data_IF_243227775494
#
_entry.id   IF_243227775494
#
_cell.length_a   1.000
_cell.length_b   1.000
_cell.length_c   1.000
_cell.angle_alpha   90.00
_cell.angle_beta   90.00
_cell.angle_gamma   90.00
#
_symmetry.space_group_name_H-M   'P 1'
#
loop_
_entity.id
_entity.type
_entity.pdbx_description
1 polymer ?
#
# COMPACT_ATOMS: atom_id res chain seq x y z
N UNK A 1 10.51 7.96 2.34
CA UNK A 1 11.70 6.49 2.89
C UNK A 1 10.90 5.32 2.51
N UNK A 2 11.32 4.45 2.04
CA UNK A 2 10.58 2.99 2.16
C UNK A 2 11.61 2.27 2.94
N UNK A 3 10.94 1.55 3.65
CA UNK A 3 11.77 0.48 4.84
C UNK A 3 11.56 -0.38 4.15
N UNK A 4 11.88 -1.33 4.21
CA UNK A 4 11.84 -3.38 4.15
C UNK A 4 12.61 -3.97 4.57
N UNK A 5 11.88 -5.16 5.34
CA UNK A 5 12.43 -6.20 6.19
C UNK A 5 12.11 -7.05 5.05
N UNK A 6 12.99 -8.15 5.18
CA UNK A 6 12.68 -9.76 4.49
C UNK A 6 12.18 -10.80 5.26
N UNK A 7 11.02 -11.40 4.81
CA UNK A 7 10.22 -12.33 5.57
C UNK A 7 10.53 -13.96 5.00
N UNK A 8 10.67 -14.77 5.39
CA UNK A 8 10.74 -16.41 5.09
C UNK A 8 9.46 -16.83 5.65
N UNK A 9 8.50 -16.71 4.34
CA UNK A 9 7.22 -17.64 4.32
C UNK A 9 7.22 -19.51 4.48
N UNK A 10 6.31 -19.60 5.13
CA UNK A 10 6.21 -21.12 5.38
C UNK A 10 6.76 -22.41 4.18
N UNK A 11 6.94 -21.58 3.06
CA UNK A 11 7.41 -22.35 1.63
C UNK A 11 9.35 -22.05 2.09
N UNK A 12 9.80 -21.54 2.40
CA UNK A 12 11.35 -21.29 2.18
C UNK A 12 11.61 -20.01 1.51
N UNK A 13 10.92 -19.78 0.97
CA UNK A 13 10.62 -18.73 0.20
C UNK A 13 11.04 -17.31 0.60
N UNK A 14 11.73 -16.09 0.14
CA UNK A 14 12.10 -14.96 0.95
C UNK A 14 11.09 -14.12 0.54
N UNK A 15 10.36 -13.23 0.83
CA UNK A 15 9.82 -11.79 0.76
C UNK A 15 9.67 -10.83 1.25
N UNK A 16 9.98 -9.13 0.50
CA UNK A 16 10.22 -8.12 1.52
C UNK A 16 9.13 -7.54 1.29
N UNK A 17 8.99 -7.10 2.98
CA UNK A 17 7.30 -6.45 3.53
C UNK A 17 8.18 -4.79 3.33
N UNK A 18 7.75 -4.53 2.81
CA UNK A 18 7.93 -2.58 2.88
C UNK A 18 6.63 -1.84 3.30
N UNK A 19 7.08 -1.01 4.30
CA UNK A 19 6.37 0.17 4.47
C UNK A 19 7.16 2.15 3.80
N UNK A 20 6.47 2.73 3.84
CA UNK A 20 6.44 4.02 3.25
C UNK A 20 5.10 5.01 3.70
N UNK A 21 5.33 5.89 4.06
CA UNK A 21 4.08 7.47 4.15
C UNK A 21 4.56 8.45 3.05
N UNK A 22 3.97 8.68 2.42
CA UNK A 22 4.15 9.84 1.69
C UNK A 22 3.89 11.30 2.38
N UNK A 23 4.16 12.63 1.61
CA UNK A 23 4.19 13.60 2.61
C UNK A 23 2.55 13.94 2.87
N UNK A 24 2.38 14.32 3.81
CA UNK A 24 0.68 14.67 4.02
C UNK A 24 -0.11 16.03 3.72
N UNK A 25 0.82 16.88 3.61
CA UNK A 25 0.68 18.62 3.03
C UNK A 25 0.86 18.79 1.81
N UNK A 26 2.55 18.13 1.26
CA UNK A 26 2.35 18.76 0.24
C UNK A 26 2.26 17.96 -1.49
N UNK A 27 1.42 18.47 -2.06
CA UNK A 27 0.97 17.50 -3.59
C UNK A 27 1.88 17.46 -4.39
N UNK A 28 2.87 17.93 -4.63
CA UNK A 28 3.82 17.83 -5.15
C UNK A 28 5.05 16.74 -4.88
N UNK A 29 4.86 16.97 -3.46
CA UNK A 29 6.29 15.68 -3.18
C UNK A 29 5.36 14.18 -3.29
N UNK A 30 4.43 14.28 -2.69
CA UNK A 30 3.63 12.77 -3.09
C UNK A 30 3.72 12.74 -4.54
N UNK A 31 3.40 13.29 -5.68
CA UNK A 31 4.05 13.05 -6.92
C UNK A 31 5.35 12.34 -6.96
N UNK A 32 6.45 13.34 -6.70
CA UNK A 32 7.41 12.70 -6.68
C UNK A 32 8.16 11.49 -6.04
N UNK A 33 7.17 11.30 -5.10
CA UNK A 33 7.20 9.58 -4.17
C UNK A 33 6.84 8.86 -4.96
N UNK A 34 5.57 9.25 -5.35
CA UNK A 34 5.38 8.55 -6.27
C UNK A 34 5.82 7.54 -7.36
N UNK A 35 6.29 8.57 -8.51
CA UNK A 35 7.50 8.55 -9.11
C UNK A 35 8.91 7.44 -8.99
N UNK A 36 8.90 8.00 -7.45
CA UNK A 36 10.03 7.21 -6.83
C UNK A 36 9.62 5.87 -6.79
N UNK A 37 8.35 5.79 -6.30
CA UNK A 37 8.02 4.25 -5.91
C UNK A 37 7.73 3.55 -6.89
N UNK A 38 7.13 4.10 -8.57
CA UNK A 38 6.70 3.90 -9.73
C UNK A 38 8.32 3.15 -10.36
N UNK A 39 9.49 3.71 -9.99
CA UNK A 39 10.42 3.56 -10.75
C UNK A 39 11.36 1.76 -10.17
N UNK A 40 11.04 2.44 -8.55
CA UNK A 40 11.15 0.44 -7.78
C UNK A 40 10.95 -0.75 -8.33
N UNK A 41 9.97 -0.71 -8.27
CA UNK A 41 9.20 -2.05 -9.04
C UNK A 41 9.83 -2.59 -10.12
N UNK A 42 10.63 -1.30 -11.09
CA UNK A 42 11.44 -1.81 -12.03
C UNK A 42 12.63 -2.14 -11.40
N UNK A 43 13.33 -2.40 -10.51
CA UNK A 43 14.25 -2.64 -9.92
C UNK A 43 14.17 -3.86 -9.08
N UNK A 44 13.30 -3.77 -8.21
CA UNK A 44 13.13 -4.71 -7.25
C UNK A 44 13.01 -6.30 -7.90
N UNK A 45 14.07 -7.21 -7.25
CA UNK A 45 14.13 -8.39 -7.75
C UNK A 45 13.30 -9.47 -6.95
N UNK A 46 13.27 -9.20 -5.50
CA UNK A 46 12.34 -10.45 -5.07
C UNK A 46 10.90 -9.77 -4.95
N UNK A 47 9.94 -10.79 -4.28
CA UNK A 47 8.45 -10.37 -4.30
C UNK A 47 8.45 -9.56 -2.91
N UNK A 48 7.87 -8.84 -3.06
CA UNK A 48 7.67 -7.45 -2.02
C UNK A 48 5.95 -7.22 -2.05
N UNK A 49 5.88 -7.24 -0.82
CA UNK A 49 4.46 -6.01 -0.24
C UNK A 49 4.43 -5.01 0.22
N UNK A 50 3.56 -4.12 0.00
CA UNK A 50 4.34 -2.04 0.38
C UNK A 50 3.28 -2.35 0.97
N UNK A 51 3.23 -2.05 2.05
CA UNK A 51 2.07 -0.87 3.14
C UNK A 51 2.49 0.73 2.75
N UNK A 52 1.41 1.45 2.72
CA UNK A 52 1.94 2.95 2.09
C UNK A 52 0.66 3.69 2.25
N UNK A 53 0.84 4.92 3.17
CA UNK A 53 -0.30 5.53 3.36
C UNK A 53 0.19 6.90 2.30
N UNK A 54 -0.45 6.75 1.45
CA UNK A 54 0.12 7.91 0.54
C UNK A 54 -1.02 9.41 0.19
N UNK A 55 -1.89 9.11 1.69
CA UNK A 55 -2.75 11.00 1.57
C UNK A 55 -3.61 11.13 0.23
N UNK A 56 -3.74 10.46 -0.46
CA UNK A 56 -4.58 10.76 -1.63
C UNK A 56 -5.56 9.71 -1.58
N UNK A 57 -6.64 9.83 -2.55
CA UNK A 57 -8.01 9.30 -3.03
C UNK A 57 -6.91 8.23 -4.54
N UNK A 58 -7.35 7.43 -4.94
CA UNK A 58 -7.51 6.25 -6.18
C UNK A 58 -7.70 7.56 -6.83
N UNK A 59 -8.91 8.05 -7.36
CA UNK A 59 -8.97 9.15 -8.22
C UNK A 59 -7.76 10.35 -8.61
N UNK A 60 -6.76 10.25 -7.47
CA UNK A 60 -5.96 11.70 -7.45
C UNK A 60 -4.47 11.14 -8.64
N UNK A 61 -3.45 12.31 -8.52
CA UNK A 61 -2.28 11.97 -9.10
C UNK A 61 -1.61 10.81 -8.88
N UNK A 62 -1.28 10.90 -7.47
CA UNK A 62 -0.15 9.71 -6.88
C UNK A 62 -1.03 8.18 -7.59
N UNK A 63 -2.20 8.00 -7.96
CA UNK A 63 -2.55 6.54 -7.65
C UNK A 63 -2.44 6.60 -9.52
N UNK A 64 -2.92 7.65 -10.32
CA UNK A 64 -2.39 7.20 -11.58
C UNK A 64 -1.13 7.11 -12.16
N UNK A 65 -0.28 7.73 -11.48
CA UNK A 65 1.16 7.14 -11.37
C UNK A 65 1.56 5.67 -10.70
N UNK A 66 0.84 5.33 -9.76
CA UNK A 66 1.39 3.90 -9.02
C UNK A 66 0.48 3.43 -9.63
N UNK A 67 -0.58 3.12 -10.34
CA UNK A 67 -1.35 1.87 -10.94
C UNK A 67 -0.79 1.53 -12.43
N UNK A 68 0.37 2.04 -12.52
CA UNK A 68 0.77 1.60 -13.72
C UNK A 68 2.28 0.52 -13.86
N UNK A 69 2.63 0.54 -12.60
CA UNK A 69 3.49 -0.53 -11.62
C UNK A 69 3.12 -1.24 -10.66
N UNK A 70 1.83 -0.89 -10.02
CA UNK A 70 1.53 -1.57 -9.11
C UNK A 70 -0.27 -2.14 -8.46
N UNK A 71 -0.27 -2.80 -8.23
CA UNK A 71 -1.81 -3.36 -8.00
C UNK A 71 -2.29 -3.17 -6.29
N UNK A 72 -3.16 -2.39 -6.45
CA UNK A 72 -3.56 -2.58 -5.02
C UNK A 72 -4.41 -3.93 -4.44
N UNK A 73 -4.19 -4.19 -3.50
CA UNK A 73 -4.33 -5.78 -3.06
C UNK A 73 -5.98 -5.87 -2.59
N UNK A 74 -6.10 -4.59 -2.21
CA UNK A 74 -7.60 -4.29 -1.77
C UNK A 74 -8.48 -4.62 -3.02
N UNK A 75 -8.69 -4.75 -3.86
CA UNK A 75 -9.67 -4.10 -4.93
C UNK A 75 -10.95 -3.98 -4.97
N UNK A 76 -11.93 -5.33 -4.16
CA UNK A 76 -13.08 -5.18 -3.69
C UNK A 76 -13.43 -4.05 -2.46
N UNK A 77 -12.96 -3.25 -1.75
CA UNK A 77 -12.68 -2.83 -0.47
C UNK A 77 -12.52 -1.43 -1.14
N UNK A 78 -13.70 -0.25 -0.84
CA UNK A 78 -13.99 0.88 -1.40
C UNK A 78 -14.14 1.69 0.44
N UNK A 79 -14.12 0.53 1.48
CA UNK A 79 -13.81 1.41 2.39
C UNK A 79 -12.55 2.46 2.88
N UNK A 80 -13.19 3.67 3.13
CA UNK A 80 -12.20 4.67 3.91
C UNK A 80 -11.69 4.41 4.94
N UNK A 81 -10.01 4.65 5.39
CA UNK A 81 -9.24 4.83 6.12
C UNK A 81 -9.25 5.88 7.35
N UNK A 82 -9.30 6.95 6.74
CA UNK A 82 -9.08 8.44 6.96
C UNK A 82 -10.35 9.46 7.36
N UNK A 83 -10.68 10.21 8.28
CA UNK A 83 -9.74 10.14 10.12
C UNK A 83 -10.87 8.31 10.40
N UNK A 84 -10.23 7.89 12.21
CA UNK A 84 -10.73 6.69 12.17
C UNK A 84 -12.56 7.29 12.55
N UNK A 85 -13.09 8.47 12.84
CA UNK A 85 -14.16 8.48 13.98
C UNK A 85 -15.36 8.43 12.56
N UNK A 86 -15.12 8.91 11.81
CA UNK A 86 -16.24 9.26 10.44
C UNK A 86 -14.91 9.40 9.24
N UNK A 87 -14.55 7.87 8.53
CA UNK A 87 -13.81 7.86 7.76
C UNK A 87 -14.31 8.46 6.23
N UNK A 88 -14.16 9.04 5.65
CA UNK A 88 -13.88 9.98 4.51
C UNK A 88 -13.13 10.23 3.20
N UNK A 89 -12.36 9.20 3.80
CA UNK A 89 -11.38 9.09 2.68
C UNK A 89 -10.33 7.54 2.84
N UNK A 90 -10.04 7.41 1.52
CA UNK A 90 -9.13 6.01 1.82
C UNK A 90 -7.71 6.52 1.39
N UNK A 91 -6.49 6.29 2.37
CA UNK A 91 -5.15 6.81 2.23
C UNK A 91 -4.19 5.69 2.83
N UNK A 92 -4.76 4.54 2.81
CA UNK A 92 -3.66 3.81 3.06
C UNK A 92 -4.12 2.73 2.40
N UNK A 93 -3.23 2.22 1.87
CA UNK A 93 -2.93 0.71 0.91
C UNK A 93 -2.33 -0.23 0.55
N UNK A 94 -2.04 -1.89 0.30
CA UNK A 94 -1.21 -2.53 0.40
C UNK A 94 -1.30 -2.47 -1.21
N UNK A 95 0.04 -2.61 -1.82
CA UNK A 95 0.62 -2.80 -3.28
C UNK A 95 1.85 -3.99 -3.31
N UNK A 96 1.26 -4.25 -4.28
CA UNK A 96 2.13 -4.88 -4.71
C UNK A 96 2.47 -5.31 -6.48
N UNK A 97 3.49 -5.44 -7.08
CA UNK A 97 4.06 -4.73 -8.52
C UNK A 97 3.05 -5.83 -9.45
N UNK A 98 3.36 -5.58 -10.46
CA UNK A 98 1.89 -5.97 -11.48
C UNK A 98 3.10 -7.10 -11.93
N UNK A 99 4.40 -7.28 -12.19
CA UNK A 99 5.04 -8.01 -12.59
C UNK A 99 4.73 -9.56 -11.86
N UNK A 100 3.99 -9.34 -10.57
CA UNK A 100 4.82 -10.69 -9.37
C UNK A 100 3.06 -10.82 -9.47
N UNK A 101 2.82 -12.35 -8.72
CA UNK A 101 2.11 -13.18 -9.03
C UNK A 101 1.67 -12.97 -7.57
N UNK A 102 0.98 -11.99 -7.29
CA UNK A 102 0.29 -11.75 -5.50
C UNK A 102 -1.21 -12.13 -5.93
N UNK A 103 -1.89 -12.52 -4.90
CA UNK A 103 -3.46 -12.97 -4.69
C UNK A 103 -4.14 -12.37 -3.29
N UNK A 104 -4.96 -11.58 -3.39
CA UNK A 104 -5.59 -11.36 -2.21
C UNK A 104 -6.98 -12.02 -1.25
N UNK A 105 -6.67 -12.92 -0.07
CA UNK A 105 -7.74 -13.83 -0.07
C UNK A 105 -8.79 -12.95 0.95
N UNK A 106 -8.46 -11.77 1.61
CA UNK A 106 -8.83 -11.17 2.58
C UNK A 106 -8.99 -9.96 2.66
N UNK A 107 -9.81 -9.03 3.07
CA UNK A 107 -9.94 -7.77 3.38
C UNK A 107 -10.52 -7.01 4.87
N UNK A 108 -10.30 -6.27 5.56
CA UNK A 108 -10.66 -5.93 6.78
C UNK A 108 -9.98 -5.06 7.34
N UNK A 109 -11.19 -3.74 7.12
CA UNK A 109 -10.60 -2.14 7.95
C UNK A 109 -11.10 -2.02 9.06
N UNK A 110 -10.31 -2.00 10.13
CA UNK A 110 -11.20 -1.60 12.17
C UNK A 110 -9.92 -0.85 12.28
N UNK A 111 -10.38 -0.37 14.03
CA UNK A 111 -9.69 0.74 14.69
C UNK A 111 -10.48 1.43 14.86
N UNK A 112 -10.70 2.21 15.75
CA UNK A 112 -11.10 3.62 16.16
C UNK A 112 -9.62 4.24 16.91
N UNK A 113 -10.27 5.82 16.71
CA UNK A 113 -9.66 7.17 17.27
C UNK A 113 -8.79 6.96 18.51
N UNK A 114 -9.13 5.78 19.23
CA UNK A 114 -8.34 5.61 20.26
C UNK A 114 -6.43 4.83 20.72
N UNK A 115 -6.60 4.33 19.43
CA UNK A 115 -5.12 3.71 18.95
C UNK A 115 -4.23 4.55 17.82
N UNK A 116 -5.38 4.91 16.65
CA UNK A 116 -4.95 5.85 15.72
C UNK A 116 -6.00 7.07 15.68
N UNK A 117 -5.37 8.39 14.52
CA UNK A 117 -6.30 8.69 13.28
C UNK A 117 -6.51 7.81 12.39
N UNK A 118 -6.18 6.79 11.70
CA UNK A 118 -6.54 6.30 10.77
C UNK A 118 -7.22 5.18 11.36
N UNK A 119 -7.76 4.32 10.48
CA UNK A 119 -8.63 2.65 10.73
C UNK A 119 -7.14 1.84 10.09
N UNK A 120 -7.26 0.44 10.61
CA UNK A 120 -6.49 -0.23 10.15
C UNK A 120 -6.95 -0.99 8.71
N UNK A 121 -5.63 -1.26 7.77
CA UNK A 121 -6.21 -2.08 7.17
C UNK A 121 -5.31 -3.55 7.43
N UNK A 122 -6.37 -4.45 7.26
CA UNK A 122 -5.62 -6.00 7.26
C UNK A 122 -6.41 -6.50 6.18
N UNK A 123 -5.08 -7.20 5.54
CA UNK A 123 -4.63 -7.88 4.29
C UNK A 123 -4.24 -9.33 4.95
N UNK A 124 -5.08 -10.66 4.44
CA UNK A 124 -4.79 -11.93 3.90
C UNK A 124 -4.55 -12.17 2.07
N UNK A 125 -2.99 -11.99 1.80
CA UNK A 125 -2.50 -12.40 0.24
C UNK A 125 -1.23 -13.29 0.59
N UNK A 126 -0.73 -14.09 -0.86
CA UNK A 126 -0.18 -15.15 -1.14
C UNK A 126 0.03 -15.15 -2.49
N UNK A 127 1.50 -15.48 -2.52
CA UNK A 127 1.65 -15.51 -4.04
C UNK A 127 1.40 -17.29 -4.59
N UNK A 128 1.01 -16.60 -5.89
CA UNK A 128 0.41 -17.90 -6.33
C UNK A 128 1.35 -18.43 -7.43
#
# INVERSE_FOLDING_TARGET
>A
VLLTVPYELGSGETVLIATCQFDKEDANKRVRQAEALAAYADQVKQNIVICASVYENESGNVFNILKKKYRRSCKFSSENTYPAVQPESRFDYVLTPLSQNWGTQAVQIKGDQTVSDHKALFLRIGLK
#
